data_IF_406268199144
#
_entry.id   IF_406268199144
#
_cell.length_a   1.000
_cell.length_b   1.000
_cell.length_c   1.000
_cell.angle_alpha   90.00
_cell.angle_beta   90.00
_cell.angle_gamma   90.00
#
_symmetry.space_group_name_H-M   'P 1'
#
loop_
_entity.id
_entity.type
_entity.pdbx_description
1 polymer ?
2 branched ?
#
# COMPACT_ATOMS: atom_id res chain seq x y z
N UNK A 1 9.60 12.84 7.76
CA UNK A 1 9.53 14.23 8.32
C UNK A 1 8.50 15.13 7.60
N UNK A 2 7.49 14.50 7.01
CA UNK A 2 6.46 15.18 6.20
C UNK A 2 5.09 15.10 6.87
N UNK A 3 4.43 16.26 6.98
CA UNK A 3 3.10 16.40 7.59
C UNK A 3 2.04 15.54 6.88
N UNK A 4 1.31 14.72 7.68
CA UNK A 4 0.49 13.63 7.25
C UNK A 4 -0.80 14.08 6.56
N UNK A 5 -1.40 13.14 5.81
CA UNK A 5 -2.69 13.33 5.15
C UNK A 5 -3.77 12.91 6.10
N UNK A 6 -4.56 13.85 6.59
CA UNK A 6 -5.57 13.56 7.55
C UNK A 6 -6.91 13.40 6.89
N UNK A 7 -7.46 12.21 7.02
CA UNK A 7 -8.78 11.84 6.52
C UNK A 7 -8.90 12.07 5.02
N UNK A 8 -7.99 11.48 4.23
CA UNK A 8 -8.06 11.70 2.83
C UNK A 8 -9.18 10.88 2.16
N UNK A 9 -9.97 11.50 1.30
CA UNK A 9 -11.08 10.84 0.58
C UNK A 9 -10.54 9.74 -0.31
N UNK A 10 -11.31 8.68 -0.50
CA UNK A 10 -10.67 7.47 -0.89
C UNK A 10 -10.93 6.83 -2.20
N UNK A 11 -11.01 7.60 -3.27
CA UNK A 11 -9.90 7.24 -4.19
C UNK A 11 -8.88 8.30 -3.86
N UNK A 12 -7.64 7.95 -3.59
CA UNK A 12 -6.67 8.95 -3.16
C UNK A 12 -5.32 8.74 -3.83
N UNK A 13 -4.64 9.83 -4.18
CA UNK A 13 -3.34 9.86 -4.86
C UNK A 13 -2.58 11.05 -4.32
N UNK A 14 -1.62 10.84 -3.42
CA UNK A 14 -0.95 11.97 -2.82
C UNK A 14 0.55 11.81 -2.85
N UNK A 15 1.27 12.89 -2.63
CA UNK A 15 2.72 12.96 -2.84
C UNK A 15 3.63 12.61 -1.64
N UNK A 16 4.65 11.82 -1.94
CA UNK A 16 5.72 11.57 -0.98
C UNK A 16 6.76 12.62 -1.27
N UNK A 17 6.71 13.73 -0.54
CA UNK A 17 7.34 14.98 -1.01
C UNK A 17 8.80 14.95 -1.48
N UNK A 18 9.51 13.86 -1.18
CA UNK A 18 10.89 13.72 -1.67
C UNK A 18 11.20 12.41 -2.37
N UNK A 19 10.16 11.59 -2.54
CA UNK A 19 10.27 10.21 -2.99
C UNK A 19 10.60 9.32 -1.81
N UNK A 20 10.40 8.00 -1.99
CA UNK A 20 10.88 6.99 -1.05
C UNK A 20 12.40 7.02 -0.86
N UNK A 21 12.89 7.40 0.31
CA UNK A 21 14.31 7.29 0.59
C UNK A 21 14.47 6.24 1.70
N UNK A 22 15.57 5.51 1.71
CA UNK A 22 15.73 4.39 2.61
C UNK A 22 15.58 4.80 4.06
N UNK A 23 14.91 3.95 4.84
CA UNK A 23 14.70 4.18 6.25
C UNK A 23 13.29 4.64 6.54
N UNK A 24 12.67 5.24 5.52
CA UNK A 24 11.33 5.85 5.60
C UNK A 24 10.29 4.87 6.03
N UNK A 25 9.43 5.30 6.93
CA UNK A 25 8.33 4.48 7.46
C UNK A 25 6.98 5.18 7.19
N UNK A 26 6.05 4.49 6.55
CA UNK A 26 4.78 5.10 6.14
C UNK A 26 3.53 4.39 6.70
N UNK A 27 2.76 5.02 7.57
CA UNK A 27 1.56 4.36 8.12
C UNK A 27 0.34 4.73 7.32
N UNK A 28 -0.53 3.77 7.06
CA UNK A 28 -1.82 3.97 6.42
C UNK A 28 -2.79 3.39 7.45
N UNK A 29 -3.65 4.23 8.01
CA UNK A 29 -4.63 3.80 9.02
C UNK A 29 -5.98 4.03 8.35
N UNK A 30 -6.80 3.00 8.33
CA UNK A 30 -8.02 3.05 7.57
C UNK A 30 -8.90 1.97 8.10
N UNK A 31 -9.98 1.68 7.39
CA UNK A 31 -10.97 0.75 7.85
C UNK A 31 -11.71 0.20 6.64
N UNK A 32 -11.77 -1.12 6.53
CA UNK A 32 -12.37 -1.73 5.37
C UNK A 32 -13.88 -1.66 5.45
N UNK A 33 -14.45 -1.33 4.31
CA UNK A 33 -15.87 -1.11 4.16
C UNK A 33 -16.67 -2.41 4.07
N UNK A 34 -17.95 -2.34 4.46
CA UNK A 34 -18.87 -3.45 4.21
C UNK A 34 -19.72 -3.25 2.92
N UNK A 35 -19.30 -2.31 2.07
CA UNK A 35 -19.89 -2.14 0.73
C UNK A 35 -19.77 -3.42 -0.12
N UNK A 36 -20.46 -3.47 -1.27
CA UNK A 36 -20.25 -4.55 -2.26
C UNK A 36 -18.77 -4.71 -2.76
N UNK A 37 -17.95 -3.67 -2.59
CA UNK A 37 -16.57 -3.71 -3.03
C UNK A 37 -15.91 -4.78 -2.21
N UNK A 38 -15.09 -5.61 -2.83
CA UNK A 38 -14.43 -6.71 -2.13
C UNK A 38 -12.91 -6.67 -2.26
N UNK A 39 -12.36 -5.51 -2.62
CA UNK A 39 -10.92 -5.26 -2.72
C UNK A 39 -10.55 -3.80 -2.35
N UNK A 40 -9.35 -3.59 -1.85
CA UNK A 40 -8.72 -2.27 -1.89
C UNK A 40 -7.25 -2.41 -2.20
N UNK A 41 -6.58 -1.35 -2.61
CA UNK A 41 -5.15 -1.47 -2.84
C UNK A 41 -4.43 -0.23 -2.40
N UNK A 42 -3.28 -0.41 -1.75
CA UNK A 42 -2.32 0.69 -1.49
C UNK A 42 -1.14 0.56 -2.44
N UNK A 43 -0.93 1.57 -3.28
CA UNK A 43 0.07 1.55 -4.37
C UNK A 43 1.17 2.58 -4.15
N UNK A 44 2.43 2.14 -4.27
CA UNK A 44 3.60 3.01 -4.24
C UNK A 44 4.10 3.10 -5.66
N UNK A 45 4.06 4.30 -6.26
CA UNK A 45 4.24 4.44 -7.70
C UNK A 45 5.04 5.63 -8.14
N UNK A 46 5.24 5.68 -9.45
CA UNK A 46 5.90 6.77 -10.09
C UNK A 46 4.80 7.62 -10.73
N UNK A 47 4.49 8.70 -10.04
CA UNK A 47 3.57 9.66 -10.57
C UNK A 47 2.16 9.26 -10.24
N UNK A 48 1.24 9.76 -11.04
CA UNK A 48 -0.18 9.62 -10.81
C UNK A 48 -0.77 8.83 -11.99
N UNK A 49 0.11 8.45 -12.91
CA UNK A 49 -0.19 7.50 -13.99
C UNK A 49 -0.80 6.20 -13.46
N UNK A 50 -0.12 5.53 -12.53
CA UNK A 50 -0.57 4.25 -12.08
C UNK A 50 -0.28 3.22 -13.15
N UNK A 51 0.49 3.60 -14.16
CA UNK A 51 0.97 2.63 -15.10
C UNK A 51 2.26 1.99 -14.63
N UNK A 52 2.90 2.55 -13.60
CA UNK A 52 4.09 1.91 -13.03
C UNK A 52 4.27 2.09 -11.54
N UNK A 53 3.81 1.05 -10.86
CA UNK A 53 3.62 0.99 -9.44
C UNK A 53 4.70 0.07 -8.97
N UNK A 54 5.61 0.59 -8.15
CA UNK A 54 6.77 -0.13 -7.72
C UNK A 54 6.32 -1.27 -6.88
N UNK A 55 5.25 -1.05 -6.15
CA UNK A 55 4.73 -1.99 -5.12
C UNK A 55 3.23 -1.76 -4.96
N UNK A 56 2.44 -2.74 -5.40
CA UNK A 56 1.00 -2.72 -5.37
C UNK A 56 0.71 -3.79 -4.37
N UNK A 57 -0.05 -3.44 -3.32
CA UNK A 57 -0.38 -4.27 -2.19
C UNK A 57 -1.87 -4.32 -2.24
N UNK A 58 -2.46 -5.45 -2.60
CA UNK A 58 -3.90 -5.50 -2.90
C UNK A 58 -4.70 -6.55 -2.14
N UNK A 59 -5.18 -6.27 -0.92
CA UNK A 59 -6.00 -7.21 -0.20
C UNK A 59 -7.31 -7.49 -0.87
N UNK A 60 -7.77 -8.74 -0.92
CA UNK A 60 -8.99 -9.14 -1.56
C UNK A 60 -9.78 -10.05 -0.64
N UNK A 61 -11.09 -9.78 -0.53
CA UNK A 61 -12.03 -10.55 0.28
C UNK A 61 -12.85 -11.36 -0.69
N UNK A 62 -12.16 -12.27 -1.34
CA UNK A 62 -12.77 -13.20 -2.22
C UNK A 62 -11.88 -14.43 -2.21
N UNK A 63 -12.42 -15.55 -2.69
CA UNK A 63 -11.77 -16.85 -2.65
C UNK A 63 -11.36 -17.28 -1.23
N UNK A 64 -11.97 -16.68 -0.21
CA UNK A 64 -11.58 -16.93 1.18
C UNK A 64 -10.67 -15.86 1.81
N UNK A 65 -10.22 -14.88 1.01
CA UNK A 65 -9.33 -13.84 1.50
C UNK A 65 -7.85 -14.12 1.28
N UNK A 66 -7.19 -13.21 0.61
CA UNK A 66 -5.80 -13.37 0.27
C UNK A 66 -5.37 -11.99 -0.17
N UNK A 67 -4.10 -11.66 0.03
CA UNK A 67 -3.52 -10.38 -0.39
C UNK A 67 -2.62 -10.68 -1.56
N UNK A 68 -2.66 -9.86 -2.60
CA UNK A 68 -1.74 -10.00 -3.74
C UNK A 68 -0.77 -8.82 -3.80
N UNK A 69 0.53 -9.09 -3.84
CA UNK A 69 1.51 -8.03 -4.04
C UNK A 69 2.05 -8.20 -5.46
N UNK A 70 2.41 -7.09 -6.13
CA UNK A 70 2.87 -7.10 -7.54
C UNK A 70 3.56 -5.79 -7.85
N UNK A 71 4.02 -5.63 -9.07
CA UNK A 71 4.81 -4.45 -9.47
C UNK A 71 4.45 -4.13 -10.90
N UNK A 72 4.09 -2.89 -11.16
CA UNK A 72 3.72 -2.52 -12.51
C UNK A 72 4.77 -1.66 -13.13
N UNK A 73 5.17 -2.06 -14.34
CA UNK A 73 6.08 -1.29 -15.14
C UNK A 73 5.45 -1.11 -16.52
N UNK A 74 5.43 0.15 -17.01
CA UNK A 74 4.81 0.51 -18.30
C UNK A 74 3.53 -0.29 -18.56
N UNK A 75 2.62 -0.22 -17.59
CA UNK A 75 1.26 -0.76 -17.70
C UNK A 75 1.11 -2.27 -17.82
N UNK A 76 2.09 -3.01 -17.30
CA UNK A 76 2.16 -4.46 -17.48
C UNK A 76 2.62 -5.13 -16.22
N UNK A 77 1.75 -5.97 -15.68
CA UNK A 77 1.92 -6.62 -14.39
C UNK A 77 2.95 -7.75 -14.41
N UNK A 78 4.02 -7.62 -13.61
CA UNK A 78 4.91 -8.73 -13.28
C UNK A 78 4.22 -9.88 -12.55
N UNK A 79 4.97 -10.91 -12.11
CA UNK A 79 4.34 -12.03 -11.44
C UNK A 79 3.91 -11.66 -10.01
N UNK A 80 2.67 -12.00 -9.64
CA UNK A 80 2.18 -11.70 -8.28
C UNK A 80 2.97 -12.47 -7.23
N UNK A 81 2.89 -12.00 -5.99
CA UNK A 81 3.16 -12.80 -4.82
C UNK A 81 1.86 -12.76 -4.05
N UNK A 82 1.46 -13.86 -3.42
CA UNK A 82 0.24 -13.91 -2.62
C UNK A 82 0.57 -14.39 -1.23
N UNK A 83 -0.05 -13.77 -0.24
CA UNK A 83 -0.21 -14.41 1.04
C UNK A 83 -1.66 -14.82 1.07
N UNK A 84 -1.96 -15.92 1.74
CA UNK A 84 -3.36 -16.30 1.93
C UNK A 84 -3.88 -15.93 3.31
N UNK A 85 -2.95 -15.66 4.22
CA UNK A 85 -3.11 -14.83 5.39
C UNK A 85 -3.94 -13.69 4.88
N UNK A 86 -4.76 -13.08 5.74
CA UNK A 86 -5.52 -11.83 5.44
C UNK A 86 -5.68 -11.11 6.76
N UNK A 87 -4.91 -10.04 6.98
CA UNK A 87 -4.74 -9.52 8.32
C UNK A 87 -5.81 -8.55 8.73
N UNK A 88 -6.77 -8.31 7.85
CA UNK A 88 -7.80 -7.28 8.05
C UNK A 88 -9.16 -7.87 8.33
N UNK A 89 -9.91 -7.15 9.15
CA UNK A 89 -11.34 -7.36 9.29
C UNK A 89 -12.06 -6.20 8.62
N UNK A 90 -13.18 -6.49 7.96
CA UNK A 90 -14.18 -5.46 7.66
C UNK A 90 -14.62 -4.86 9.01
N UNK A 91 -14.75 -3.53 9.08
CA UNK A 91 -15.19 -2.82 10.27
C UNK A 91 -14.17 -2.45 11.35
N UNK A 92 -12.91 -2.80 11.13
CA UNK A 92 -11.88 -2.56 12.15
C UNK A 92 -10.78 -1.75 11.52
N UNK A 93 -10.34 -0.71 12.23
CA UNK A 93 -9.27 0.11 11.65
C UNK A 93 -7.92 -0.58 11.72
N UNK A 94 -7.21 -0.70 10.59
CA UNK A 94 -5.89 -1.30 10.66
C UNK A 94 -4.86 -0.24 10.77
N UNK A 95 -3.80 -0.49 11.50
CA UNK A 95 -2.54 0.24 11.40
C UNK A 95 -1.65 -0.53 10.44
N UNK A 96 -1.48 -0.01 9.23
CA UNK A 96 -0.69 -0.67 8.22
C UNK A 96 0.52 0.15 7.92
N UNK A 97 1.70 -0.46 8.09
CA UNK A 97 2.97 0.28 8.12
C UNK A 97 3.90 -0.28 7.08
N UNK A 98 4.30 0.53 6.11
CA UNK A 98 5.31 0.13 5.12
C UNK A 98 6.65 0.71 5.48
N UNK A 99 7.63 -0.13 5.66
CA UNK A 99 8.98 0.30 6.00
C UNK A 99 9.85 0.09 4.79
N UNK A 100 10.64 1.10 4.43
CA UNK A 100 11.45 1.05 3.23
C UNK A 100 12.89 0.63 3.55
N UNK A 101 13.36 -0.42 2.91
CA UNK A 101 14.69 -0.91 3.20
C UNK A 101 15.53 -0.90 1.93
N UNK A 102 16.80 -1.32 2.07
CA UNK A 102 17.69 -1.41 0.92
C UNK A 102 17.17 -2.44 -0.07
N UNK A 103 16.88 -3.64 0.44
CA UNK A 103 16.58 -4.76 -0.43
C UNK A 103 15.10 -4.99 -0.60
N UNK A 104 14.29 -4.51 0.34
CA UNK A 104 12.86 -4.84 0.40
C UNK A 104 11.97 -3.78 1.02
N UNK A 105 10.65 -3.98 0.90
CA UNK A 105 9.61 -3.36 1.74
C UNK A 105 9.24 -4.37 2.85
N UNK A 106 9.23 -3.92 4.10
CA UNK A 106 8.60 -4.73 5.14
C UNK A 106 7.22 -4.17 5.45
N UNK A 107 6.16 -4.93 5.16
CA UNK A 107 4.80 -4.50 5.48
C UNK A 107 4.27 -5.01 6.80
N UNK A 108 4.29 -4.19 7.86
CA UNK A 108 3.73 -4.55 9.18
C UNK A 108 2.23 -4.26 9.29
N UNK A 109 1.46 -5.27 9.66
CA UNK A 109 0.04 -5.05 9.97
C UNK A 109 -0.18 -5.20 11.48
N UNK A 110 -0.42 -4.03 12.08
CA UNK A 110 -0.57 -3.87 13.52
C UNK A 110 0.71 -4.31 14.23
N UNK A 111 1.84 -3.83 13.70
CA UNK A 111 3.18 -4.10 14.24
C UNK A 111 3.55 -5.57 14.34
N UNK A 112 3.15 -6.34 13.34
CA UNK A 112 3.48 -7.77 13.22
C UNK A 112 3.85 -7.86 11.75
N UNK A 113 4.89 -8.60 11.39
CA UNK A 113 5.40 -8.51 10.04
C UNK A 113 4.52 -9.33 9.16
N UNK A 114 3.88 -8.70 8.20
CA UNK A 114 2.92 -9.42 7.40
C UNK A 114 3.56 -10.05 6.21
N UNK A 115 4.02 -9.22 5.27
CA UNK A 115 4.87 -9.66 4.19
C UNK A 115 5.99 -8.70 4.14
N UNK A 116 7.13 -9.17 3.64
CA UNK A 116 8.24 -8.35 3.22
C UNK A 116 8.33 -8.53 1.71
N UNK A 117 8.47 -7.44 0.96
CA UNK A 117 8.53 -7.49 -0.50
C UNK A 117 9.82 -6.85 -1.13
N UNK A 118 10.50 -7.56 -2.00
CA UNK A 118 11.81 -7.12 -2.45
C UNK A 118 11.67 -6.23 -3.65
N UNK A 119 12.28 -5.05 -3.62
CA UNK A 119 12.13 -4.12 -4.72
C UNK A 119 12.48 -4.82 -6.02
N UNK A 120 11.60 -4.71 -7.02
CA UNK A 120 11.94 -5.11 -8.40
C UNK A 120 12.49 -3.91 -9.20
N UNK A 121 11.89 -2.74 -9.02
CA UNK A 121 12.35 -1.50 -9.66
C UNK A 121 13.05 -0.69 -8.56
N UNK A 122 13.75 0.41 -8.90
CA UNK A 122 14.36 1.12 -7.77
C UNK A 122 13.32 1.98 -7.04
N UNK A 123 13.55 2.23 -5.76
CA UNK A 123 12.54 2.87 -4.93
C UNK A 123 12.60 4.36 -4.89
N UNK A 124 13.74 4.98 -5.18
CA UNK A 124 13.76 6.44 -5.12
C UNK A 124 13.21 7.20 -6.36
N UNK A 125 12.69 6.43 -7.34
CA UNK A 125 11.87 7.02 -8.44
C UNK A 125 10.38 7.21 -8.06
N UNK A 126 9.98 6.56 -6.96
CA UNK A 126 8.64 6.58 -6.37
C UNK A 126 8.34 7.89 -5.60
N UNK A 127 7.33 8.63 -6.06
CA UNK A 127 7.03 9.98 -5.54
C UNK A 127 5.60 10.08 -5.06
N UNK A 128 4.82 9.02 -5.31
CA UNK A 128 3.38 9.04 -5.09
C UNK A 128 2.90 7.77 -4.41
N UNK A 129 2.02 7.93 -3.42
CA UNK A 129 1.19 6.87 -2.84
C UNK A 129 -0.25 7.11 -3.30
N UNK A 130 -0.94 6.07 -3.75
CA UNK A 130 -2.35 6.20 -4.06
C UNK A 130 -3.09 5.05 -3.42
N UNK A 131 -4.35 5.24 -3.05
CA UNK A 131 -5.15 4.20 -2.40
C UNK A 131 -6.55 4.19 -3.03
N UNK A 132 -7.15 3.02 -3.23
CA UNK A 132 -8.48 2.95 -3.84
C UNK A 132 -9.31 1.77 -3.39
N UNK A 133 -10.59 1.73 -3.72
CA UNK A 133 -11.38 0.56 -3.36
C UNK A 133 -12.34 0.70 -2.18
N UNK A 134 -12.57 -0.40 -1.48
CA UNK A 134 -13.54 -0.31 -0.42
C UNK A 134 -12.83 -0.17 0.92
N UNK A 135 -12.19 0.98 1.08
CA UNK A 135 -11.47 1.31 2.29
C UNK A 135 -11.82 2.77 2.60
N UNK A 136 -11.81 3.16 3.87
CA UNK A 136 -11.90 4.56 4.23
C UNK A 136 -10.65 4.90 4.98
N UNK A 137 -10.08 6.04 4.71
CA UNK A 137 -8.75 6.29 5.23
C UNK A 137 -8.86 7.29 6.32
N UNK A 138 -8.47 6.91 7.51
CA UNK A 138 -8.30 7.86 8.61
C UNK A 138 -7.10 8.76 8.33
N UNK A 139 -5.94 8.16 7.99
CA UNK A 139 -4.71 8.89 7.75
C UNK A 139 -3.60 8.13 7.04
N UNK A 140 -2.67 8.88 6.46
CA UNK A 140 -1.38 8.40 5.92
C UNK A 140 -0.30 9.32 6.43
N UNK A 141 0.68 8.75 7.13
CA UNK A 141 1.71 9.56 7.80
C UNK A 141 3.14 9.15 7.43
N UNK A 142 4.09 10.06 7.58
CA UNK A 142 5.44 9.75 7.15
C UNK A 142 6.47 9.91 8.28
N UNK A 143 7.24 8.84 8.48
CA UNK A 143 8.23 8.70 9.55
C UNK A 143 9.46 7.94 9.06
#
# INVERSE_FOLDING_TARGET
SQAPYLSPAVPFSGTIQGGLQDGLQITVNGTVLSSSGTRFAVNFQTGFSGNDIAFHFNPRFEDGGYVVCNTRQNGSWGPEERKTHMPFQKGMPFDLCFLVQSSDFKVMVNGILFVQYFHRVPFHRVDTISVNGSVQLSYISFQ
#
